data_IF_323449034218
#
_entry.id   IF_323449034218
#
_cell.length_a   1.000
_cell.length_b   1.000
_cell.length_c   1.000
_cell.angle_alpha   90.00
_cell.angle_beta   90.00
_cell.angle_gamma   90.00
#
_symmetry.space_group_name_H-M   'P 1'
#
loop_
_entity.id
_entity.type
_entity.pdbx_description
1 polymer ?
#
# COMPACT_ATOMS: atom_id res chain seq x y z
N UNK A 1 -5.96 -1.04 16.81
CA UNK A 1 -6.19 -0.74 15.51
C UNK A 1 -6.89 -2.17 15.08
N UNK A 2 -6.50 -3.01 14.68
CA UNK A 2 -6.47 -4.47 13.87
C UNK A 2 -7.73 -4.91 15.19
N UNK A 3 -7.11 -5.11 16.19
CA UNK A 3 -8.00 -5.91 17.15
C UNK A 3 -9.78 -5.15 17.41
N UNK A 4 -9.37 -3.86 17.27
CA UNK A 4 -10.35 -2.88 17.48
C UNK A 4 -11.39 -3.11 16.12
N UNK A 5 -10.73 -3.33 14.88
CA UNK A 5 -11.11 -3.46 13.77
C UNK A 5 -12.59 -5.09 13.35
N UNK A 6 -11.52 -5.69 14.15
CA UNK A 6 -12.04 -7.19 13.90
C UNK A 6 -13.46 -7.03 14.86
N UNK A 7 -13.27 -6.50 16.29
CA UNK A 7 -14.35 -6.61 17.16
C UNK A 7 -15.28 -5.60 16.79
N UNK A 8 -15.26 -4.76 16.43
CA UNK A 8 -16.32 -2.89 16.13
C UNK A 8 -16.45 -2.92 15.14
N UNK A 9 -16.06 -2.86 14.01
CA UNK A 9 -15.75 -2.47 12.88
C UNK A 9 -15.28 -3.38 11.57
N UNK A 10 -15.73 -4.52 11.32
CA UNK A 10 -15.18 -5.74 10.78
C UNK A 10 -14.82 -4.87 9.49
N UNK A 11 -15.87 -4.20 8.79
CA UNK A 11 -15.83 -3.74 7.46
C UNK A 11 -16.40 -2.36 7.33
N UNK A 12 -16.25 -1.55 6.72
CA UNK A 12 -16.46 -0.13 6.60
C UNK A 12 -17.91 -0.06 5.88
N UNK A 13 -18.93 0.04 6.47
CA UNK A 13 -20.35 0.51 6.17
C UNK A 13 -20.85 1.99 6.23
N UNK A 14 -21.40 2.01 4.71
CA UNK A 14 -22.32 3.40 5.07
C UNK A 14 -22.90 4.13 6.26
N UNK A 15 -23.99 3.08 6.71
CA UNK A 15 -24.56 2.91 7.54
C UNK A 15 -24.03 3.30 8.98
N UNK A 16 -23.06 3.32 9.16
CA UNK A 16 -22.28 3.58 10.43
C UNK A 16 -21.36 5.34 10.62
N UNK A 17 -21.85 5.69 9.43
CA UNK A 17 -21.27 6.87 8.46
C UNK A 17 -22.60 7.99 9.62
N UNK A 18 -23.96 7.69 9.52
CA UNK A 18 -24.27 8.45 10.64
C UNK A 18 -24.90 8.56 11.47
N UNK A 19 -24.11 7.35 12.35
CA UNK A 19 -24.16 7.13 13.61
C UNK A 19 -22.98 7.47 14.75
N UNK A 20 -21.52 7.62 13.60
CA UNK A 20 -20.46 8.43 14.19
C UNK A 20 -20.17 8.85 12.50
N UNK A 21 -20.35 10.06 12.79
CA UNK A 21 -19.43 10.65 11.34
C UNK A 21 -17.73 11.09 11.60
N UNK A 22 -17.37 10.59 10.82
CA UNK A 22 -15.47 11.04 10.61
C UNK A 22 -15.14 9.56 11.68
N UNK A 23 -15.75 8.55 11.83
CA UNK A 23 -14.90 7.58 13.05
C UNK A 23 -14.22 6.71 11.80
N UNK A 24 -15.12 5.98 10.91
CA UNK A 24 -14.66 5.75 9.59
C UNK A 24 -13.11 6.02 8.59
N UNK A 25 -13.64 7.15 8.43
CA UNK A 25 -11.87 8.02 8.01
C UNK A 25 -11.03 8.24 8.97
N UNK A 26 -11.46 8.51 9.75
CA UNK A 26 -10.19 8.77 11.04
C UNK A 26 -9.46 7.11 11.31
N UNK A 27 -10.31 6.16 11.30
CA UNK A 27 -9.63 4.96 11.62
C UNK A 27 -8.64 4.52 10.37
N UNK A 28 -9.18 4.50 8.96
CA UNK A 28 -8.78 4.24 8.08
C UNK A 28 -7.19 4.94 8.16
N UNK A 29 -7.29 6.58 7.88
CA UNK A 29 -6.60 7.19 8.45
C UNK A 29 -4.91 6.83 9.33
N UNK A 30 -4.87 6.29 10.70
CA UNK A 30 -4.60 6.19 11.64
C UNK A 30 -3.94 4.44 10.72
N UNK A 31 -5.22 3.62 10.88
CA UNK A 31 -4.39 2.45 10.20
C UNK A 31 -3.39 2.70 9.02
N UNK A 32 -3.67 3.16 8.40
CA UNK A 32 -2.59 3.46 6.80
C UNK A 32 -1.75 4.17 7.42
N UNK A 33 -1.06 5.10 8.12
CA UNK A 33 0.14 5.36 8.91
C UNK A 33 1.11 4.36 9.87
N UNK A 34 -0.05 4.04 10.64
CA UNK A 34 0.38 2.55 11.36
C UNK A 34 1.25 1.98 10.33
N UNK A 35 0.94 1.39 9.35
CA UNK A 35 1.12 0.78 8.00
C UNK A 35 2.60 1.03 7.55
N UNK A 36 2.55 2.27 7.36
CA UNK A 36 3.68 2.86 6.51
C UNK A 36 4.45 2.95 7.69
N UNK A 37 4.34 3.33 8.87
CA UNK A 37 5.23 3.86 10.40
C UNK A 37 6.02 2.24 10.24
N UNK A 38 5.21 1.18 10.14
CA UNK A 38 6.10 -0.01 10.37
C UNK A 38 6.34 -0.05 9.10
N UNK A 39 6.77 -0.61 7.99
CA UNK A 39 7.07 -0.82 6.81
C UNK A 39 8.09 -0.18 6.98
N UNK A 40 8.33 1.29 7.56
CA UNK A 40 10.10 1.75 7.48
C UNK A 40 10.52 1.63 8.51
N UNK A 41 10.06 1.16 9.70
CA UNK A 41 10.71 0.74 10.73
C UNK A 41 11.22 -0.56 10.00
N UNK A 42 10.30 -1.53 10.27
CA UNK A 42 10.72 -3.09 9.52
C UNK A 42 12.11 -3.13 8.03
N UNK A 43 11.85 -1.81 7.88
CA UNK A 43 12.84 -1.51 6.52
C UNK A 43 14.39 -1.58 7.16
N UNK A 44 14.38 -0.76 8.13
CA UNK A 44 15.76 -0.81 8.87
C UNK A 44 16.89 -2.03 8.92
N UNK A 45 15.55 -2.93 9.15
CA UNK A 45 16.12 -4.70 9.65
C UNK A 45 15.99 -5.74 8.55
N UNK A 46 15.24 -5.26 7.56
CA UNK A 46 15.18 -5.90 5.97
C UNK A 46 15.92 -7.32 5.08
N UNK A 47 17.28 -7.28 6.21
CA UNK A 47 17.94 -8.16 5.83
C UNK A 47 17.62 -9.67 6.75
N UNK A 48 16.75 -9.12 7.65
CA UNK A 48 16.74 -10.43 8.45
C UNK A 48 15.16 -10.97 7.70
N UNK A 49 15.22 -12.21 7.23
CA UNK A 49 14.03 -12.96 6.86
C UNK A 49 12.93 -12.88 7.89
N UNK A 50 12.91 -13.24 8.83
CA UNK A 50 11.20 -12.83 9.46
C UNK A 50 11.29 -11.20 9.90
N UNK A 51 11.99 -10.38 9.80
CA UNK A 51 11.14 -9.11 9.64
C UNK A 51 11.07 -8.37 7.98
N UNK A 52 11.79 -8.90 6.99
CA UNK A 52 11.51 -9.33 5.18
C UNK A 52 10.03 -9.36 5.32
N UNK A 53 9.47 -10.65 5.44
CA UNK A 53 8.57 -11.53 5.57
C UNK A 53 7.25 -10.72 6.03
N UNK A 54 7.33 -10.17 7.74
CA UNK A 54 6.71 -9.79 8.10
C UNK A 54 6.22 -7.88 7.74
N UNK A 55 7.30 -7.51 7.00
CA UNK A 55 7.14 -5.99 6.25
C UNK A 55 6.22 -6.42 4.89
N UNK A 56 6.67 -7.31 3.86
CA UNK A 56 5.62 -7.64 2.99
C UNK A 56 4.37 -8.03 3.45
N UNK A 57 4.15 -8.60 4.87
CA UNK A 57 2.26 -9.03 4.87
C UNK A 57 1.87 -7.84 5.63
N UNK A 58 2.94 -6.68 5.98
CA UNK A 58 1.93 -5.08 6.55
C UNK A 58 1.81 -4.71 4.79
N UNK A 59 2.74 -4.10 4.19
CA UNK A 59 2.32 -3.91 3.17
C UNK A 59 1.23 -4.42 1.92
N UNK A 60 0.78 -5.98 2.07
CA UNK A 60 -0.73 -6.46 1.31
C UNK A 60 -1.63 -5.98 2.32
N UNK A 61 -1.93 -5.85 3.80
CA UNK A 61 -2.95 -5.30 4.46
C UNK A 61 -2.76 -4.06 4.22
N UNK A 62 -1.89 -3.54 3.93
CA UNK A 62 -1.90 -1.97 3.60
C UNK A 62 -2.65 -1.66 2.50
N UNK A 63 -2.53 -2.59 1.25
CA UNK A 63 -3.03 -2.42 -0.11
C UNK A 63 -4.15 -2.81 0.05
N UNK A 64 -4.56 -3.73 0.55
CA UNK A 64 -6.25 -4.72 0.74
C UNK A 64 -7.42 -3.35 1.49
N UNK A 65 -6.67 -2.76 2.70
CA UNK A 65 -6.99 -1.71 3.40
C UNK A 65 -7.32 -0.43 2.23
N UNK A 66 -6.40 0.08 1.76
CA UNK A 66 -6.43 0.87 0.32
C UNK A 66 -7.80 0.39 -0.64
N UNK A 67 -7.62 -0.79 -1.17
CA UNK A 67 -8.56 -1.08 -2.06
C UNK A 67 -10.25 -1.20 -1.48
N UNK A 68 -10.41 -1.81 -0.22
CA UNK A 68 -11.50 -1.80 0.65
C UNK A 68 -12.27 -0.19 0.70
N UNK A 69 -11.30 1.15 1.54
CA UNK A 69 -11.98 2.16 1.60
C UNK A 69 -12.34 2.99 0.20
N UNK A 70 -11.37 2.61 -0.85
CA UNK A 70 -11.80 3.09 -2.56
C UNK A 70 -13.02 2.74 -2.87
N UNK A 71 -12.99 1.10 -2.83
CA UNK A 71 -14.60 0.29 -2.93
C UNK A 71 -15.52 0.78 -2.16
N UNK A 72 -15.72 1.02 -1.03
CA UNK A 72 -16.80 1.55 0.18
C UNK A 72 -17.25 2.83 -0.69
N UNK A 73 -16.36 4.08 -0.19
CA UNK A 73 -16.81 5.49 -0.07
C UNK A 73 -15.41 6.27 -0.38
N UNK A 74 -14.93 6.92 -1.62
CA UNK A 74 -14.08 7.96 -1.75
C UNK A 74 -13.80 8.58 -0.85
N UNK A 75 -15.11 9.20 -0.04
CA UNK A 75 -15.72 10.69 0.62
C UNK A 75 -14.52 9.76 2.30
N UNK A 76 -14.36 8.91 2.50
CA UNK A 76 -13.98 8.19 3.53
C UNK A 76 -12.49 8.48 3.58
N UNK A 77 -11.76 8.57 2.40
CA UNK A 77 -9.95 8.86 2.56
C UNK A 77 -10.27 10.52 2.48
N UNK A 78 -9.10 10.40 3.05
CA UNK A 78 -8.36 12.13 3.28
C UNK A 78 -7.29 12.39 2.50
N UNK A 79 -7.36 13.52 2.29
CA UNK A 79 -6.00 13.78 0.82
C UNK A 79 -4.73 13.75 1.68
N UNK A 80 -4.08 12.94 2.47
CA UNK A 80 -2.60 12.50 2.80
C UNK A 80 -2.35 11.10 2.93
N UNK A 81 -3.98 10.32 2.61
CA UNK A 81 -3.75 8.84 2.96
C UNK A 81 -2.75 8.53 1.65
N UNK A 82 -2.54 8.64 0.87
CA UNK A 82 -1.97 8.64 -0.63
C UNK A 82 -0.21 8.15 -0.22
N UNK A 83 0.05 8.83 1.04
CA UNK A 83 1.56 9.12 1.65
C UNK A 83 1.40 8.10 2.14
N UNK A 84 1.20 6.92 3.04
CA UNK A 84 1.00 6.19 3.48
C UNK A 84 1.44 4.60 2.28
N UNK A 85 0.35 5.15 1.56
CA UNK A 85 -0.03 3.83 0.13
C UNK A 85 1.04 3.68 -0.34
N UNK A 86 2.16 4.70 -0.87
CA UNK A 86 3.82 4.64 -1.22
C UNK A 86 4.39 3.68 -0.96
N UNK A 87 4.49 3.35 0.22
CA UNK A 87 5.56 3.03 1.16
C UNK A 87 4.84 1.62 1.15
N UNK A 88 3.66 0.87 0.89
CA UNK A 88 3.34 -0.63 0.55
C UNK A 88 3.47 -0.48 -1.20
N UNK A 89 3.06 0.48 -1.80
CA UNK A 89 3.45 0.14 -3.49
C UNK A 89 5.28 -0.59 -3.30
N UNK A 90 6.05 0.51 -2.93
CA UNK A 90 7.16 0.12 -2.89
C UNK A 90 7.80 -0.73 -2.99
N UNK A 91 7.24 -1.79 -1.61
CA UNK A 91 7.15 -2.83 -1.21
C UNK A 91 6.93 -4.15 -1.94
N UNK A 92 5.55 -3.79 -1.98
CA UNK A 92 4.83 -4.98 -3.22
C UNK A 92 5.82 -4.94 -4.73
N UNK A 93 5.81 -4.04 -4.94
CA UNK A 93 6.73 -3.47 -6.40
C UNK A 93 8.31 -4.11 -6.49
N UNK A 94 8.88 -4.12 -5.38
CA UNK A 94 9.70 -5.06 -4.94
C UNK A 94 9.82 -6.32 -4.78
N UNK A 95 8.95 -6.85 -4.45
CA UNK A 95 8.78 -8.31 -4.12
C UNK A 95 8.49 -9.00 -5.54
N UNK A 96 7.06 -7.99 -6.49
CA UNK A 96 6.75 -9.15 -7.73
C UNK A 96 8.54 -8.91 -8.71
N UNK A 97 8.81 -7.72 -8.35
CA UNK A 97 9.95 -8.00 -9.44
C UNK A 97 11.00 -9.02 -8.94
N UNK A 98 11.34 -9.18 -7.57
CA UNK A 98 12.23 -10.16 -7.11
C UNK A 98 11.73 -11.57 -7.34
N UNK A 99 9.87 -12.05 -7.05
CA UNK A 99 9.64 -13.17 -7.59
C UNK A 99 9.31 -13.32 -9.33
N UNK A 100 9.40 -12.50 -9.94
CA UNK A 100 9.40 -12.24 -11.46
C UNK A 100 11.21 -13.26 -11.93
N UNK A 101 12.02 -12.45 -11.01
CA UNK A 101 13.38 -12.91 -11.29
C UNK A 101 13.90 -14.54 -11.04
N UNK A 102 12.85 -14.78 -9.91
CA UNK A 102 13.45 -16.25 -9.22
C UNK A 102 11.99 -16.86 -10.40
N UNK A 103 10.99 -16.93 -11.33
CA UNK A 103 10.63 -17.93 -12.25
C UNK A 103 9.25 -18.02 -10.94
N UNK A 104 8.72 -18.11 -10.14
CA UNK A 104 7.92 -18.32 -9.17
C UNK A 104 6.72 -17.85 -9.63
N UNK A 105 6.04 -18.47 -10.55
CA UNK A 105 4.90 -17.92 -11.30
C UNK A 105 3.54 -17.74 -10.19
N UNK A 106 3.09 -18.64 -9.01
CA UNK A 106 2.26 -18.34 -8.57
C UNK A 106 1.91 -17.30 -7.31
N UNK A 107 3.23 -17.05 -7.04
CA UNK A 107 3.23 -16.10 -5.81
C UNK A 107 3.76 -14.59 -6.41
N UNK A 108 4.84 -14.56 -7.62
CA UNK A 108 4.27 -13.62 -8.12
C UNK A 108 2.72 -12.64 -8.99
N UNK A 109 2.00 -13.85 -9.01
CA UNK A 109 0.40 -13.67 -9.54
C UNK A 109 0.14 -12.83 -8.44
N UNK A 110 0.06 -13.16 -7.08
CA UNK A 110 -0.65 -12.73 -6.41
C UNK A 110 -0.58 -11.48 -6.12
N UNK A 111 1.31 -11.28 -5.70
CA UNK A 111 1.69 -9.96 -5.30
C UNK A 111 1.06 -8.97 -6.69
N UNK A 112 1.36 -9.38 -7.81
CA UNK A 112 0.71 -8.80 -8.68
C UNK A 112 -0.45 -8.25 -8.98
N UNK A 113 -1.46 -9.18 -8.70
CA UNK A 113 -3.02 -8.72 -8.36
C UNK A 113 -3.12 -7.33 -6.69
N UNK A 114 -2.23 -7.74 -5.84
CA UNK A 114 -2.49 -6.47 -4.66
C UNK A 114 -1.85 -5.45 -5.29
N UNK A 115 -0.80 -4.79 -6.13
CA UNK A 115 0.02 -3.77 -6.84
C UNK A 115 -0.83 -3.71 -7.46
N UNK A 116 -1.70 -4.30 -8.53
CA UNK A 116 -2.73 -3.94 -9.35
C UNK A 116 -3.60 -3.17 -8.58
N UNK A 117 -4.78 -3.84 -7.16
CA UNK A 117 -5.50 -3.16 -6.46
C UNK A 117 -4.82 -2.03 -5.92
N UNK A 118 -3.77 -1.67 -5.38
CA UNK A 118 -3.23 -0.74 -4.85
C UNK A 118 -2.91 0.48 -5.69
N UNK A 119 -2.35 -0.04 -7.35
CA UNK A 119 -2.94 0.98 -8.42
C UNK A 119 -3.92 1.70 -8.66
N UNK A 120 -4.99 1.00 -8.92
CA UNK A 120 -6.49 1.27 -9.00
C UNK A 120 -7.02 2.31 -7.68
N UNK A 121 -6.79 2.10 -6.46
CA UNK A 121 -6.78 2.88 -5.47
C UNK A 121 -6.32 4.08 -5.68
N UNK A 122 -4.64 4.28 -6.25
CA UNK A 122 -4.35 5.52 -6.22
C UNK A 122 -4.97 6.04 -7.53
N UNK A 123 -5.54 5.48 -8.22
CA UNK A 123 -6.17 5.72 -9.50
C UNK A 123 -7.68 6.53 -9.32
N UNK A 124 -8.30 6.12 -8.30
CA UNK A 124 -9.37 5.87 -7.80
C UNK A 124 -9.77 7.45 -6.56
N UNK A 125 -8.70 7.55 -5.87
CA UNK A 125 -8.37 8.61 -4.98
C UNK A 125 -7.59 9.88 -5.78
N UNK A 126 -6.73 9.55 -7.17
CA UNK A 126 -6.40 11.02 -7.74
C UNK A 126 -7.74 11.36 -8.55
N UNK A 127 -8.05 10.34 -8.99
CA UNK A 127 -9.86 11.21 -10.07
C UNK A 127 -10.63 11.42 -9.00
N UNK A 128 -10.62 11.33 -7.79
CA UNK A 128 -11.66 12.29 -6.73
C UNK A 128 -11.46 13.74 -5.84
N UNK A 129 -10.20 13.62 -5.71
CA UNK A 129 -9.60 14.91 -5.23
C UNK A 129 -8.92 15.38 -6.71
N UNK A 130 -8.25 14.93 -7.17
CA UNK A 130 -7.65 15.75 -8.49
C UNK A 130 -7.76 15.24 -9.68
N UNK A 131 -9.47 15.94 -9.84
CA UNK A 131 -9.81 15.50 -11.39
C UNK A 131 -9.18 16.21 -13.12
N UNK A 132 -8.43 16.93 -12.21
CA UNK A 132 -7.80 18.07 -13.24
C UNK A 132 -6.56 17.75 -13.47
N UNK A 133 -5.57 16.91 -12.78
CA UNK A 133 -4.06 16.36 -12.58
C UNK A 133 -3.96 14.98 -13.62
N UNK A 134 -3.75 15.37 -14.73
CA UNK A 134 -3.09 13.74 -15.58
C UNK A 134 -1.82 13.75 -15.06
N UNK A 135 -0.76 13.98 -14.65
CA UNK A 135 0.61 13.88 -14.22
C UNK A 135 0.81 13.35 -13.06
N UNK A 136 0.35 12.18 -12.12
CA UNK A 136 0.17 11.62 -11.20
C UNK A 136 1.31 10.79 -10.71
N UNK A 137 2.06 10.98 -10.31
CA UNK A 137 3.65 10.20 -9.82
C UNK A 137 3.78 8.95 -9.81
N UNK A 138 2.59 7.89 -9.56
CA UNK A 138 2.57 6.23 -10.09
C UNK A 138 2.24 6.29 -11.23
N UNK A 139 2.06 7.33 -12.52
CA UNK A 139 2.38 6.97 -13.79
C UNK A 139 4.12 7.03 -14.03
N UNK A 140 4.57 7.15 -13.58
CA UNK A 140 6.01 7.08 -13.52
C UNK A 140 6.93 6.49 -12.74
N UNK A 141 6.47 5.22 -12.77
CA UNK A 141 7.40 4.17 -11.72
C UNK A 141 9.35 4.45 -12.13
N UNK A 142 9.73 4.81 -13.24
CA UNK A 142 10.99 5.32 -13.26
C UNK A 142 11.69 6.67 -12.60
N UNK A 143 10.64 7.49 -12.11
CA UNK A 143 11.57 8.34 -11.06
C UNK A 143 12.36 8.00 -9.93
N UNK A 144 11.65 6.80 -9.31
CA UNK A 144 12.15 6.02 -8.23
C UNK A 144 13.57 5.05 -8.75
N UNK A 145 14.59 6.10 -8.61
CA UNK A 145 15.88 5.29 -9.14
C UNK A 145 16.03 4.17 -8.52
N UNK A 146 15.07 3.03 -8.37
CA UNK A 146 15.37 1.42 -7.63
C UNK A 146 16.44 1.00 -8.84
N UNK A 147 17.14 1.72 -10.38
CA UNK A 147 17.68 0.99 -11.02
C UNK A 147 19.41 1.59 -10.72
N UNK A 148 20.17 1.94 -9.55
CA UNK A 148 21.57 1.98 -9.32
C UNK A 148 22.08 1.40 -8.25
N UNK A 149 22.01 0.02 -8.48
CA UNK A 149 23.21 -0.44 -7.30
C UNK A 149 23.42 -1.92 -7.83
N UNK A 150 23.25 -2.30 -9.15
CA UNK A 150 23.70 -3.87 -8.98
C UNK A 150 24.99 -3.85 -10.60
N UNK A 151 25.86 -2.83 -10.27
CA UNK A 151 27.38 -2.81 -10.90
C UNK A 151 28.38 -1.80 -10.16
N UNK A 152 28.75 -2.97 -9.19
CA UNK A 152 30.31 -2.16 -8.97
C UNK A 152 30.98 -3.48 -7.74
N UNK A 153 30.72 -4.94 -8.05
CA UNK A 153 31.11 -5.56 -7.48
C UNK A 153 32.00 -6.93 -8.26
N UNK A 154 32.25 -6.60 -10.09
CA UNK A 154 32.96 -7.18 -10.60
C UNK A 154 33.78 -6.38 -11.50
N UNK A 155 35.14 -6.06 -11.12
CA UNK A 155 36.49 -6.19 -11.63
C UNK A 155 37.33 -5.41 -11.28
N UNK A 156 38.32 -6.55 -11.30
CA UNK A 156 40.04 -6.55 -10.39
C UNK A 156 40.10 -5.81 -9.22
#
# INVERSE_FOLDING_TARGET
MVAYRQRICPTFDHARRTESPGHDSTLIAAMSMMYAALIQLLNIFADQDAMYERRLQIARECAYLAAEACHQDLDLLHTSIWLPWTSAYEVLLWESRRLNNLGTSSDASVIRMELEQLKDAFKAFAQHFFPLRKDWPFHAPGRFNIHTTTESARIT
#
